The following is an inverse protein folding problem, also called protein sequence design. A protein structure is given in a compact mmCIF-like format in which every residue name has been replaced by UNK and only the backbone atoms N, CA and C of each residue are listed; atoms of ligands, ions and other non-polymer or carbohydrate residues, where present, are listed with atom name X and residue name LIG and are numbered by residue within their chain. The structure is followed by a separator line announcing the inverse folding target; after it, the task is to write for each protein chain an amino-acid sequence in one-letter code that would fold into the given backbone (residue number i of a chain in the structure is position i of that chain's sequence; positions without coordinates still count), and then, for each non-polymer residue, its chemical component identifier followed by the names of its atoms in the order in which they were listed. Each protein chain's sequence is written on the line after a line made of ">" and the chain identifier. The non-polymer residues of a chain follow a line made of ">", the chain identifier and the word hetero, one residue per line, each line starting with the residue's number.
data_IF_883022348486
#
_entry.id   IF_883022348486
#
_cell.length_a   1.000
_cell.length_b   1.000
_cell.length_c   1.000
_cell.angle_alpha   90.00
_cell.angle_beta   90.00
_cell.angle_gamma   90.00
#
_symmetry.space_group_name_H-M   'P 1'
#
loop_
_entity.id
_entity.type
_entity.pdbx_description
1 polymer ?
#
# COMPACT_ATOMS: atom_id res chain seq x y z
N UNK A 1 19.49 0.35 13.50
CA UNK A 1 19.00 -0.88 12.58
C UNK A 1 20.13 -1.47 11.65
N UNK A 2 20.25 -2.52 11.69
CA UNK A 2 20.89 -3.60 10.97
C UNK A 2 20.59 -3.28 9.62
N UNK A 3 21.82 -2.62 8.47
CA UNK A 3 21.27 -2.56 6.93
C UNK A 3 20.41 -4.25 6.31
N UNK A 4 19.53 -3.71 6.26
CA UNK A 4 18.20 -4.33 5.85
C UNK A 4 18.62 -4.82 3.77
N UNK A 5 18.76 -5.83 3.68
CA UNK A 5 19.41 -6.55 2.50
C UNK A 5 18.34 -6.10 1.28
N UNK A 6 18.96 -5.77 0.16
CA UNK A 6 18.05 -5.43 -1.51
C UNK A 6 17.10 -5.66 -1.89
N UNK A 7 16.48 -6.10 -1.29
CA UNK A 7 15.63 -7.33 -2.13
C UNK A 7 13.94 -6.12 -2.37
N UNK A 8 12.93 -7.18 -2.89
CA UNK A 8 11.98 -6.83 -3.31
C UNK A 8 11.16 -6.38 -2.34
N UNK A 9 10.70 -7.48 -1.75
CA UNK A 9 10.22 -6.85 -0.17
C UNK A 9 10.70 -5.79 0.48
N UNK A 10 11.62 -5.39 0.44
CA UNK A 10 12.18 -4.22 0.67
C UNK A 10 11.73 -2.84 0.38
N UNK A 11 12.00 -3.21 -1.47
CA UNK A 11 11.59 -1.94 -1.97
C UNK A 11 10.19 -1.83 -1.85
N UNK A 12 9.18 -2.43 -1.87
CA UNK A 12 7.79 -2.27 -0.93
C UNK A 12 7.88 -1.74 -0.09
N UNK A 13 7.94 -2.45 1.06
CA UNK A 13 8.24 -1.80 2.83
C UNK A 13 8.14 -0.41 2.19
N UNK A 14 9.58 0.17 2.04
CA UNK A 14 10.22 1.78 1.82
C UNK A 14 8.49 2.49 0.78
N UNK A 15 8.11 1.76 -0.37
CA UNK A 15 6.87 2.59 -1.69
C UNK A 15 5.84 2.83 0.09
N UNK A 16 5.43 1.52 0.36
CA UNK A 16 3.90 1.92 1.20
C UNK A 16 4.71 2.35 2.21
N UNK A 17 5.29 2.29 3.26
CA UNK A 17 5.63 3.69 4.32
C UNK A 17 5.72 4.63 3.92
N UNK A 18 6.32 5.33 2.62
CA UNK A 18 5.86 5.94 2.45
C UNK A 18 5.05 6.97 2.21
N UNK A 19 4.00 6.07 0.95
CA UNK A 19 2.44 6.40 0.87
C UNK A 19 1.81 6.22 1.59
N UNK A 20 1.67 5.61 3.03
CA UNK A 20 0.98 5.90 4.11
C UNK A 20 0.96 7.01 4.82
N UNK A 21 2.53 7.48 5.05
CA UNK A 21 3.08 8.94 5.48
C UNK A 21 2.65 9.83 4.52
N UNK A 22 1.94 10.15 3.65
CA UNK A 22 1.68 10.65 2.28
C UNK A 22 -0.16 10.85 2.83
N UNK A 23 -0.22 9.71 3.08
CA UNK A 23 -2.18 9.31 2.58
C UNK A 23 -2.52 9.94 4.32
N UNK A 24 -2.04 9.45 5.50
CA UNK A 24 -2.23 9.91 6.74
C UNK A 24 -1.98 11.29 7.13
N UNK A 25 -1.11 11.63 6.69
CA UNK A 25 -0.57 12.85 6.88
C UNK A 25 -1.89 14.16 6.17
N UNK A 26 -2.05 13.24 4.70
CA UNK A 26 -3.11 14.44 4.25
C UNK A 26 -4.77 14.57 4.82
N UNK A 27 -4.83 13.18 5.21
CA UNK A 27 -6.13 12.98 5.57
C UNK A 27 -6.40 14.03 7.02
N UNK A 28 -5.30 13.80 7.82
CA UNK A 28 -5.45 14.39 8.93
C UNK A 28 -5.28 16.17 8.96
N UNK A 29 -4.70 16.16 8.00
CA UNK A 29 -4.65 18.22 7.28
C UNK A 29 -6.38 18.18 7.15
N UNK A 30 -6.88 17.46 6.47
CA UNK A 30 -8.51 17.51 5.66
C UNK A 30 -9.62 17.49 6.84
N UNK A 31 -8.87 16.87 7.74
CA UNK A 31 -10.03 16.64 8.94
C UNK A 31 -10.06 17.90 9.89
N UNK A 32 -8.50 18.93 9.43
CA UNK A 32 -8.78 19.54 10.47
C UNK A 32 -7.88 19.12 11.96
N UNK A 33 -7.47 17.77 12.02
CA UNK A 33 -6.70 17.37 12.90
C UNK A 33 -5.07 18.33 13.47
N UNK A 34 -4.24 18.43 12.43
CA UNK A 34 -3.51 19.31 12.21
C UNK A 34 -3.20 20.94 11.84
N UNK A 35 -2.50 21.95 12.85
CA UNK A 35 -2.67 23.00 12.81
C UNK A 35 -1.95 23.70 11.71
N UNK A 36 -0.61 22.72 11.03
CA UNK A 36 0.15 23.40 10.25
C UNK A 36 -0.60 23.43 8.59
N UNK A 37 -1.70 22.29 8.61
CA UNK A 37 -1.84 22.46 7.25
C UNK A 37 -3.76 22.31 6.72
N UNK A 38 -3.90 22.83 6.08
CA UNK A 38 -5.27 22.31 6.08
C UNK A 38 -5.75 21.79 4.00
N UNK A 39 -7.18 21.90 3.71
CA UNK A 39 -7.27 21.46 2.95
C UNK A 39 -6.60 22.49 1.17
N UNK A 40 -6.66 21.80 0.38
CA UNK A 40 -6.28 22.71 -0.79
C UNK A 40 -7.59 23.65 -1.27
N UNK A 41 -6.76 25.02 -1.65
CA UNK A 41 -7.88 25.73 -2.04
C UNK A 41 -7.77 26.54 -3.12
N UNK A 42 -6.66 25.73 -3.75
CA UNK A 42 -6.47 26.99 -4.93
C UNK A 42 -7.34 26.68 -5.90
N UNK A 43 -8.24 26.41 -5.91
CA UNK A 43 -9.12 25.95 -6.86
C UNK A 43 -11.16 26.32 -6.60
N UNK A 44 -10.59 26.33 -4.83
CA UNK A 44 -12.07 26.61 -4.08
C UNK A 44 -13.32 27.41 -5.13
N UNK A 45 -13.82 27.32 -5.41
CA UNK A 45 -15.17 28.28 -6.26
C UNK A 45 -15.43 28.54 -7.09
N UNK A 46 -14.24 27.86 -8.15
CA UNK A 46 -14.07 27.98 -9.81
C UNK A 46 -14.79 27.21 -10.13
N UNK A 47 -15.79 27.44 -11.17
CA UNK A 47 -16.93 27.19 -12.12
C UNK A 47 -15.99 26.11 -13.08
N UNK A 48 -16.08 25.10 -13.67
CA UNK A 48 -16.09 24.06 -14.95
C UNK A 48 -16.50 24.44 -15.95
N UNK A 49 -16.08 24.36 -17.34
CA UNK A 49 -16.85 24.47 -18.72
C UNK A 49 -18.16 23.72 -18.45
N UNK A 50 -17.73 22.35 -17.73
CA UNK A 50 -19.18 21.46 -17.39
C UNK A 50 -20.01 21.81 -16.79
N UNK A 51 -20.21 22.74 -16.07
CA UNK A 51 -21.07 23.89 -15.51
C UNK A 51 -21.41 23.17 -14.16
N UNK A 52 -20.27 22.45 -13.61
CA UNK A 52 -19.84 22.13 -12.09
C UNK A 52 -19.44 22.99 -11.01
N UNK A 53 -19.06 22.95 -10.13
CA UNK A 53 -18.20 23.91 -9.13
C UNK A 53 -17.30 23.53 -8.30
N UNK A 54 -16.08 23.64 -8.00
CA UNK A 54 -15.02 23.24 -7.39
C UNK A 54 -15.81 24.02 -5.61
N UNK A 55 -15.37 22.69 -5.04
CA UNK A 55 -15.74 23.41 -3.45
C UNK A 55 -15.66 22.24 -2.52
N UNK A 56 -16.46 21.92 -1.41
CA UNK A 56 -16.16 21.26 -0.15
C UNK A 56 -14.33 21.68 0.07
N UNK A 57 -13.70 20.16 0.59
CA UNK A 57 -12.31 20.34 1.02
C UNK A 57 -11.99 18.94 0.51
N UNK A 58 -11.09 19.55 -0.44
CA UNK A 58 -9.92 18.95 -1.59
C UNK A 58 -8.85 18.47 -1.00
N UNK A 59 -8.55 17.41 -0.56
CA UNK A 59 -7.39 16.82 0.08
C UNK A 59 -5.95 17.18 -0.64
N UNK A 60 -5.27 18.06 0.14
CA UNK A 60 -4.14 18.51 0.23
C UNK A 60 -2.82 17.19 -0.10
N UNK A 61 -2.64 16.67 -1.38
CA UNK A 61 -1.59 15.53 -1.47
C UNK A 61 -0.11 16.06 -1.28
N UNK A 62 0.09 17.31 -2.08
CA UNK A 62 1.47 17.93 -2.37
C UNK A 62 1.93 18.23 -0.71
N UNK A 63 0.97 18.33 -0.03
CA UNK A 63 1.96 19.08 1.33
C UNK A 63 1.98 17.34 1.91
N UNK A 64 1.12 16.20 2.16
CA UNK A 64 1.45 15.05 2.53
C UNK A 64 2.91 14.69 1.75
N UNK A 65 2.76 15.01 0.71
CA UNK A 65 3.71 14.88 0.18
C UNK A 65 5.50 14.94 0.37
N UNK A 66 5.27 16.28 0.21
CA UNK A 66 6.10 17.27 0.71
C UNK A 66 6.83 16.69 2.06
N UNK A 67 5.59 16.37 3.30
CA UNK A 67 6.03 15.73 4.58
C UNK A 67 6.89 14.59 4.62
N UNK A 68 5.84 14.15 4.42
CA UNK A 68 7.05 12.76 3.74
C UNK A 68 8.21 12.14 3.19
N UNK A 69 8.15 13.43 1.56
CA UNK A 69 9.48 13.75 1.49
C UNK A 69 10.88 13.78 2.87
N UNK A 70 10.48 14.82 3.49
CA UNK A 70 11.07 15.07 4.77
C UNK A 70 11.60 14.17 5.64
N UNK A 71 10.21 13.55 6.35
CA UNK A 71 10.61 12.72 7.42
C UNK A 71 10.64 11.23 6.83
N UNK A 72 10.44 10.76 6.00
CA UNK A 72 10.81 9.59 5.26
C UNK A 72 12.08 9.13 5.12
N UNK A 73 12.78 10.51 4.30
CA UNK A 73 13.79 10.16 3.65
C UNK A 73 14.82 10.81 4.84
N UNK A 74 14.82 11.47 5.63
CA UNK A 74 15.46 11.92 6.04
C UNK A 74 16.49 11.05 6.51
N UNK A 75 16.84 9.21 7.21
CA UNK A 75 17.64 9.02 7.07
C UNK A 75 18.56 8.41 6.44
N UNK A 76 17.98 8.40 5.05
CA UNK A 76 18.56 8.13 3.70
C UNK A 76 19.44 9.20 3.20
N UNK A 77 18.72 10.69 3.88
CA UNK A 77 19.93 11.89 3.23
C UNK A 77 20.92 12.60 3.96
N UNK A 78 20.59 11.80 5.33
CA UNK A 78 21.77 11.76 6.43
C UNK A 78 23.16 10.94 6.48
N UNK A 79 22.61 9.87 5.19
CA UNK A 79 23.83 8.82 5.05
C UNK A 79 24.75 9.61 4.20
N UNK A 80 26.30 10.05 4.67
CA UNK A 80 27.39 10.85 4.56
C UNK A 80 28.23 9.93 3.19
N UNK A 81 27.56 8.81 3.04
CA UNK A 81 28.50 7.84 1.32
C UNK A 81 26.76 7.69 0.71
N UNK A 82 26.74 8.44 -0.57
CA UNK A 82 25.45 7.61 -0.72
C UNK A 82 25.74 6.82 -1.55
N UNK A 83 24.99 5.49 -1.11
CA UNK A 83 25.13 4.16 -1.86
C UNK A 83 24.24 3.91 -2.73
N UNK A 84 24.16 2.93 -3.57
CA UNK A 84 23.07 2.08 -4.64
C UNK A 84 22.26 2.01 -3.37
N UNK A 85 21.82 1.65 -2.38
CA UNK A 85 20.87 0.90 -1.60
C UNK A 85 20.19 2.39 -0.90
N UNK A 86 21.44 3.52 -1.04
CA UNK A 86 20.40 4.84 -0.21
C UNK A 86 19.77 5.23 -1.59
N UNK A 87 19.66 5.33 -3.01
CA UNK A 87 19.39 5.92 -4.01
C UNK A 87 18.11 4.59 -4.29
N UNK A 88 17.91 3.57 -3.96
CA UNK A 88 16.84 2.55 -4.19
C UNK A 88 15.92 2.88 -3.06
N UNK A 89 16.16 3.19 -2.12
CA UNK A 89 15.53 3.26 -1.02
C UNK A 89 14.77 4.80 -1.33
N UNK A 90 15.48 6.09 -1.85
CA UNK A 90 14.30 7.11 -2.06
C UNK A 90 13.79 7.25 -3.55
N UNK A 91 14.08 6.16 -4.36
CA UNK A 91 13.52 5.83 -5.50
C UNK A 91 11.79 5.38 -5.21
N UNK A 92 12.28 4.30 -4.63
CA UNK A 92 11.03 3.59 -4.10
C UNK A 92 9.90 4.39 -3.41
N UNK A 93 10.75 4.86 -2.22
CA UNK A 93 9.90 6.10 -1.50
C UNK A 93 8.83 7.26 -1.99
N UNK A 94 9.74 7.14 -3.35
CA UNK A 94 9.09 8.24 -4.45
C UNK A 94 7.92 7.91 -4.99
N UNK A 95 8.11 6.24 -5.48
CA UNK A 95 6.73 5.58 -6.24
C UNK A 95 6.04 5.44 -5.25
N UNK A 96 5.74 5.62 -3.55
CA UNK A 96 4.97 4.89 -2.97
C UNK A 96 4.15 6.59 -3.21
N UNK A 97 4.84 7.87 -2.90
CA UNK A 97 4.23 9.20 -2.98
C UNK A 97 3.37 9.27 -3.94
N UNK A 98 4.35 8.88 -5.45
CA UNK A 98 3.56 9.18 -6.72
C UNK A 98 2.13 8.39 -6.68
N UNK A 99 1.96 6.98 -6.38
CA UNK A 99 1.08 6.05 -5.94
C UNK A 99 -0.21 6.05 -5.40
N UNK A 100 -0.31 7.74 -4.45
CA UNK A 100 -1.11 8.44 -4.13
C UNK A 100 -1.33 9.34 -4.53
N UNK A 101 -0.65 10.45 -5.19
CA UNK A 101 -0.80 11.48 -6.42
C UNK A 101 -1.75 11.14 -7.54
N UNK A 102 -1.60 9.90 -8.17
CA UNK A 102 -1.75 9.25 -9.50
C UNK A 102 -3.56 8.65 -8.70
N UNK A 103 -3.96 8.37 -8.10
CA UNK A 103 -4.89 7.76 -7.49
C UNK A 103 -6.10 8.78 -7.38
N UNK A 104 -5.59 10.22 -6.86
CA UNK A 104 -6.50 11.14 -6.56
C UNK A 104 -7.75 11.46 -7.32
N UNK A 105 -8.94 10.82 -6.39
CA UNK A 105 -9.98 10.48 -6.92
C UNK A 105 -11.44 11.58 -7.15
N UNK A 106 -11.49 12.27 -7.94
CA UNK A 106 -12.63 13.61 -8.08
C UNK A 106 -13.94 12.77 -7.24
N UNK A 107 -14.37 13.71 -6.27
CA UNK A 107 -15.70 13.05 -5.51
C UNK A 107 -16.57 14.54 -5.65
N UNK A 108 -18.01 14.25 -5.86
CA UNK A 108 -18.87 15.14 -6.11
C UNK A 108 -20.26 15.00 -5.41
N UNK A 109 -21.02 15.97 -4.50
CA UNK A 109 -22.54 16.10 -3.87
C UNK A 109 -23.34 16.70 -5.12
N UNK A 110 -24.04 16.17 -5.48
CA UNK A 110 -25.11 16.78 -6.00
C UNK A 110 -26.34 17.57 -4.74
N UNK A 111 -27.14 18.74 -5.53
CA UNK A 111 -27.83 19.51 -4.66
C UNK A 111 -28.57 19.65 -5.60
N UNK A 112 -28.93 18.86 -6.22
CA UNK A 112 -30.59 19.19 -6.65
C UNK A 112 -31.37 18.64 -6.58
N UNK A 113 -32.81 19.32 -6.88
CA UNK A 113 -34.03 18.99 -6.34
C UNK A 113 -34.35 17.18 -6.34
N UNK A 114 -34.70 16.61 -4.90
CA UNK A 114 -35.27 15.27 -4.91
C UNK A 114 -33.26 14.92 -5.38
N UNK A 115 -32.19 15.16 -5.05
CA UNK A 115 -30.60 14.55 -5.29
C UNK A 115 -30.45 14.79 -6.79
N UNK A 116 -31.18 15.41 -7.61
CA UNK A 116 -30.45 15.81 -9.09
C UNK A 116 -28.83 16.27 -8.85
N UNK A 117 -28.47 15.68 -9.68
CA UNK A 117 -27.03 16.44 -10.50
C UNK A 117 -27.04 17.47 -11.00
N UNK A 118 -28.05 18.12 -11.54
CA UNK A 118 -27.80 19.15 -12.20
C UNK A 118 -26.63 20.50 -11.47
N UNK A 119 -27.12 20.90 -10.41
CA UNK A 119 -25.86 21.34 -9.91
C UNK A 119 -25.37 19.97 -9.02
N UNK A 120 -24.01 19.96 -9.09
CA UNK A 120 -23.16 19.72 -8.25
C UNK A 120 -21.50 20.31 -7.70
N UNK A 121 -21.17 19.99 -6.70
CA UNK A 121 -20.31 20.81 -6.03
C UNK A 121 -19.05 19.22 -6.30
N UNK A 122 -18.01 19.56 -6.46
CA UNK A 122 -16.65 18.59 -6.28
C UNK A 122 -15.34 18.97 -5.91
N UNK A 123 -14.60 17.89 -5.09
CA UNK A 123 -13.24 18.19 -4.22
C UNK A 123 -12.49 17.10 -4.61
N UNK A 124 -11.24 17.27 -5.04
CA UNK A 124 -10.34 15.95 -5.00
C UNK A 124 -10.04 15.28 -3.35
N UNK A 125 -10.39 13.72 -3.33
CA UNK A 125 -10.39 13.24 -2.02
C UNK A 125 -9.17 12.37 -2.50
N UNK A 126 -8.51 11.76 -1.52
CA UNK A 126 -7.70 10.39 -1.53
C UNK A 126 -8.40 9.22 -1.56
N UNK A 127 -7.71 8.30 -2.39
CA UNK A 127 -7.95 6.85 -2.76
C UNK A 127 -8.36 6.27 -1.37
N UNK A 128 -8.65 5.01 -1.44
CA UNK A 128 -8.81 4.05 -0.49
C UNK A 128 -7.19 3.67 -0.48
N UNK A 129 -7.19 3.41 0.87
CA UNK A 129 -5.59 3.08 1.24
C UNK A 129 -5.51 1.14 0.47
N UNK A 130 -6.13 0.66 0.34
CA UNK A 130 -6.76 -0.56 -0.13
C UNK A 130 -6.23 -0.43 -1.55
N UNK A 131 -6.57 0.33 -2.05
CA UNK A 131 -6.48 0.33 -4.02
C UNK A 131 -5.19 0.99 -3.67
N UNK A 132 -4.21 1.93 -3.26
CA UNK A 132 -3.10 2.28 -3.18
C UNK A 132 -2.38 0.71 -2.70
N UNK A 133 -2.31 0.08 -1.95
CA UNK A 133 -1.19 -1.10 -1.55
C UNK A 133 -1.90 -2.15 -2.69
N UNK A 134 -2.94 -2.30 -3.43
CA UNK A 134 -2.98 -3.02 -4.69
C UNK A 134 -2.49 -2.70 -6.10
N UNK A 135 -2.06 -1.28 -5.75
CA UNK A 135 -1.25 -0.98 -7.03
C UNK A 135 0.39 -1.20 -6.56
N UNK A 136 0.45 -0.85 -5.54
CA UNK A 136 1.99 -1.08 -5.03
C UNK A 136 2.07 -2.36 -5.37
N UNK A 137 1.49 -3.16 -4.99
CA UNK A 137 1.69 -5.23 -4.74
C UNK A 137 1.86 -5.40 -6.44
N UNK A 138 0.84 -4.78 -7.41
CA UNK A 138 1.50 -4.99 -8.59
C UNK A 138 2.68 -4.35 -9.17
N UNK A 139 3.11 -3.53 -8.63
CA UNK A 139 4.28 -2.81 -9.23
C UNK A 139 5.48 -3.71 -8.24
N UNK A 140 5.80 -4.42 -7.07
CA UNK A 140 6.03 -5.48 -6.84
C UNK A 140 6.14 -6.39 -7.22
N UNK A 141 5.40 -7.22 -7.78
CA UNK A 141 5.49 -8.58 -9.05
C UNK A 141 5.90 -8.10 -10.19
N UNK A 142 6.32 -6.74 -10.56
CA UNK A 142 6.70 -6.58 -11.99
C UNK A 142 8.01 -5.59 -11.75
N UNK A 143 8.50 -5.81 -10.73
CA UNK A 143 9.89 -5.22 -9.74
C UNK A 143 10.90 -5.26 -10.42
N UNK A 144 11.69 -3.76 -10.60
CA UNK A 144 13.18 -4.45 -11.47
C UNK A 144 14.40 -4.73 -10.57
N UNK A 145 15.23 -5.41 -11.21
CA UNK A 145 16.37 -5.82 -10.44
C UNK A 145 17.55 -4.81 -11.10
N UNK A 146 18.36 -3.84 -10.30
CA UNK A 146 19.03 -3.00 -10.99
C UNK A 146 20.26 -3.51 -11.01
N UNK A 147 21.35 -2.91 -11.61
CA UNK A 147 22.83 -3.28 -11.52
C UNK A 147 23.97 -3.06 -10.54
N UNK A 148 24.22 -3.78 -9.45
CA UNK A 148 25.27 -3.35 -8.39
C UNK A 148 26.26 -2.53 -8.66
N UNK A 149 26.83 -2.59 -10.01
CA UNK A 149 27.59 -1.51 -10.71
C UNK A 149 27.34 -0.28 -11.11
N UNK A 150 26.10 -0.11 -10.89
CA UNK A 150 25.23 1.33 -10.73
C UNK A 150 25.93 2.68 -9.71
N UNK A 151 26.98 3.72 -10.17
CA UNK A 151 27.34 4.43 -9.06
C UNK A 151 26.69 5.75 -9.06
N UNK A 152 25.93 5.95 -10.21
CA UNK A 152 25.39 7.29 -10.02
C UNK A 152 23.70 7.19 -10.21
N UNK A 153 23.27 6.30 -11.12
CA UNK A 153 21.95 6.38 -11.68
C UNK A 153 20.84 4.77 -11.41
N UNK A 154 20.20 4.52 -11.18
CA UNK A 154 19.69 3.33 -11.34
C UNK A 154 19.42 2.83 -12.77
N UNK A 155 20.18 1.24 -13.20
CA UNK A 155 20.00 0.79 -14.22
C UNK A 155 19.74 -0.38 -14.27
N UNK A 156 18.51 -1.02 -15.10
CA UNK A 156 18.45 -2.25 -14.96
C UNK A 156 19.44 -3.28 -15.17
N UNK A 157 19.05 -4.59 -14.78
CA UNK A 157 20.40 -5.84 -14.48
C UNK A 157 20.47 -6.22 -15.94
N UNK A 158 21.71 -6.32 -17.02
CA UNK A 158 21.56 -7.17 -18.04
C UNK A 158 21.77 -6.27 -19.29
N UNK A 159 22.74 -6.23 -20.47
CA UNK A 159 23.32 -5.75 -21.02
C UNK A 159 22.80 -5.15 -22.18
N UNK A 160 21.72 -5.55 -22.66
CA UNK A 160 20.23 -5.58 -23.02
C UNK A 160 19.67 -4.39 -22.81
N UNK A 161 19.10 -4.79 -21.21
CA UNK A 161 17.99 -4.07 -20.92
C UNK A 161 18.20 -2.78 -20.09
N UNK A 162 19.89 -2.61 -20.05
CA UNK A 162 20.53 -1.44 -19.68
C UNK A 162 20.16 0.01 -20.35
N UNK A 163 19.52 -0.22 -21.65
CA UNK A 163 19.45 1.08 -22.36
C UNK A 163 17.93 1.27 -22.31
N UNK A 164 16.67 0.37 -21.49
CA UNK A 164 15.91 0.52 -21.15
C UNK A 164 15.53 1.43 -19.43
N UNK A 165 14.94 3.02 -19.46
CA UNK A 165 15.16 3.59 -18.66
C UNK A 165 14.48 2.84 -17.43
N UNK A 166 14.61 3.27 -16.16
CA UNK A 166 13.60 3.15 -14.94
C UNK A 166 12.61 4.04 -14.77
N UNK A 167 11.71 3.77 -15.13
CA UNK A 167 10.48 4.57 -14.69
C UNK A 167 10.21 5.25 -13.37
N UNK A 168 9.94 6.55 -13.01
CA UNK A 168 9.45 6.75 -11.76
C UNK A 168 8.29 6.21 -10.99
N UNK A 169 8.04 5.36 -11.58
CA UNK A 169 6.87 4.80 -10.72
C UNK A 169 7.34 3.27 -10.68
N UNK A 170 8.35 2.91 -11.45
CA UNK A 170 8.79 1.13 -11.18
C UNK A 170 9.53 0.93 -9.79
N UNK A 171 9.30 -0.08 -9.59
CA UNK A 171 10.01 -0.40 -8.16
C UNK A 171 11.03 -1.44 -8.35
N UNK A 172 12.24 -1.03 -7.78
CA UNK A 172 13.74 -1.29 -8.02
C UNK A 172 14.17 -2.35 -6.59
N UNK A 173 15.14 -3.17 -6.83
CA UNK A 173 15.85 -3.60 -6.17
C UNK A 173 17.20 -4.22 -6.28
N UNK A 174 17.93 -4.41 -5.23
CA UNK A 174 19.11 -4.50 -5.73
C UNK A 174 19.60 -6.37 -6.59
N UNK A 175 18.86 -6.94 -5.00
CA UNK A 175 19.43 -8.24 -4.46
C UNK A 175 18.30 -8.99 -4.91
N UNK A 176 18.12 -10.76 -5.24
CA UNK A 176 17.34 -11.09 -5.34
C UNK A 176 16.72 -11.66 -3.83
N UNK A 177 15.79 -11.71 -3.70
CA UNK A 177 14.63 -11.96 -2.22
C UNK A 177 15.16 -13.63 -2.17
N UNK A 178 15.49 -13.65 -1.08
CA UNK A 178 15.91 -14.82 0.06
C UNK A 178 15.10 -15.76 -0.29
N UNK A 179 15.50 -17.22 0.14
CA UNK A 179 14.38 -18.41 0.33
C UNK A 179 13.25 -17.96 2.00
N UNK A 180 12.38 -17.83 1.60
CA UNK A 180 11.61 -17.49 2.61
C UNK A 180 11.18 -18.96 3.84
N UNK A 181 11.33 -19.90 3.31
CA UNK A 181 11.03 -21.03 3.63
C UNK A 181 11.68 -21.87 5.14
N UNK A 182 12.56 -21.40 5.28
CA UNK A 182 13.71 -21.72 6.37
C UNK A 182 13.96 -20.76 7.38
N UNK A 183 13.59 -21.22 8.20
CA UNK A 183 14.14 -20.03 9.37
C UNK A 183 15.84 -19.52 8.85
N UNK A 184 16.28 -18.46 9.14
CA UNK A 184 17.13 -17.48 9.11
C UNK A 184 17.54 -16.52 9.89
N UNK A 185 17.62 -16.84 11.64
CA UNK A 185 17.79 -15.67 12.52
C UNK A 185 18.76 -14.54 11.94
N UNK A 186 20.28 -14.90 11.00
CA UNK A 186 20.86 -14.15 10.79
C UNK A 186 20.10 -12.75 10.20
N UNK A 187 19.16 -13.25 9.17
CA UNK A 187 18.62 -12.63 7.89
C UNK A 187 17.42 -11.89 8.57
N UNK A 188 16.72 -12.51 9.68
CA UNK A 188 15.72 -12.39 10.27
C UNK A 188 14.27 -13.11 9.61
N UNK A 189 14.44 -13.88 8.65
CA UNK A 189 13.55 -15.04 8.25
C UNK A 189 13.41 -16.11 9.49
N UNK A 190 11.96 -16.11 9.67
CA UNK A 190 10.89 -16.97 10.51
C UNK A 190 10.98 -17.87 9.87
N UNK A 191 10.73 -18.35 8.38
CA UNK A 191 10.38 -19.65 7.55
C UNK A 191 9.07 -19.64 7.56
N UNK A 192 8.22 -20.53 7.54
CA UNK A 192 6.73 -20.35 6.69
C UNK A 192 6.01 -21.76 8.21
N UNK A 193 7.34 -23.00 9.17
CA UNK A 193 6.17 -23.70 10.15
C UNK A 193 5.68 -22.60 10.98
N UNK A 194 3.85 -23.34 11.29
CA UNK A 194 2.87 -22.89 12.27
C UNK A 194 2.28 -22.01 11.17
N UNK A 195 2.34 -21.54 10.12
CA UNK A 195 1.67 -20.30 9.13
C UNK A 195 0.45 -21.20 8.85
N UNK A 196 -0.37 -20.90 8.88
CA UNK A 196 -1.74 -20.80 8.30
C UNK A 196 -2.08 -20.75 6.61
N UNK A 197 -2.29 -22.16 6.24
CA UNK A 197 -2.42 -21.81 4.85
C UNK A 197 -3.94 -22.03 4.38
N UNK A 198 -4.04 -22.12 2.95
CA UNK A 198 -5.45 -22.56 2.42
C UNK A 198 -4.91 -23.67 1.25
N UNK A 199 -6.01 -24.36 1.46
CA UNK A 199 -6.21 -25.76 0.73
C UNK A 199 -6.45 -25.79 -0.70
N UNK A 200 -7.60 -24.86 -0.77
CA UNK A 200 -8.28 -24.95 -1.65
C UNK A 200 -7.74 -23.92 -2.87
N UNK A 201 -6.80 -22.74 -2.72
CA UNK A 201 -6.28 -22.10 -3.40
C UNK A 201 -4.87 -21.96 -3.91
N UNK A 202 -4.64 -21.83 -5.35
CA UNK A 202 -3.52 -22.18 -5.68
C UNK A 202 -2.32 -21.22 -6.26
N UNK A 203 -2.27 -20.07 -5.15
CA UNK A 203 -1.95 -19.21 -5.11
C UNK A 203 -0.82 -18.74 -3.48
N UNK A 204 0.22 -18.03 -3.58
CA UNK A 204 0.69 -17.75 -2.87
C UNK A 204 0.52 -18.23 -1.23
N UNK A 205 -0.65 -18.20 -1.14
CA UNK A 205 -1.34 -19.16 0.06
C UNK A 205 -1.79 -19.75 0.40
N UNK A 206 -1.59 -20.90 -0.63
CA UNK A 206 -1.59 -22.21 -1.01
C UNK A 206 -0.91 -23.19 0.79
N UNK A 207 -1.35 -23.83 0.58
CA UNK A 207 -0.80 -24.85 1.61
C UNK A 207 0.86 -25.90 0.42
N UNK A 208 0.58 -25.92 -0.03
CA UNK A 208 1.33 -26.41 -1.40
C UNK A 208 2.78 -25.54 -1.91
N UNK A 209 2.45 -24.22 -2.01
CA UNK A 209 3.76 -22.98 -1.97
C UNK A 209 3.82 -22.60 -0.93
N UNK A 210 3.25 -22.65 0.46
CA UNK A 210 3.06 -21.44 1.74
C UNK A 210 4.02 -22.54 2.62
N UNK A 211 3.96 -24.12 2.57
CA UNK A 211 4.32 -25.23 3.19
C UNK A 211 5.52 -25.78 2.72
N UNK A 212 5.89 -24.63 1.01
CA UNK A 212 7.52 -25.35 0.85
C UNK A 212 7.64 -27.18 0.07
N UNK A 213 6.54 -27.87 0.29
CA UNK A 213 6.80 -29.08 -0.03
C UNK A 213 6.59 -29.93 1.58
N UNK A 214 6.48 -29.65 2.69
CA UNK A 214 6.61 -30.16 3.99
C UNK A 214 5.63 -30.86 4.43
N UNK A 215 4.26 -30.52 3.83
CA UNK A 215 2.92 -30.53 4.28
C UNK A 215 2.32 -30.07 5.13
N UNK A 216 1.34 -29.91 5.62
CA UNK A 216 0.61 -29.02 6.91
C UNK A 216 -0.43 -30.46 7.81
N UNK A 217 -0.58 -29.80 8.88
CA UNK A 217 -1.19 -30.38 9.75
C UNK A 217 -2.41 -29.80 9.74
N UNK A 218 -3.68 -30.81 10.08
CA UNK A 218 -5.19 -30.08 9.93
C UNK A 218 -5.55 -30.39 11.28
N UNK A 219 -6.20 -29.21 11.78
CA UNK A 219 -6.77 -28.90 13.45
C UNK A 219 -8.22 -28.99 13.35
N UNK A 220 -9.54 -29.59 13.36
CA UNK A 220 -10.90 -28.95 13.22
C UNK A 220 -11.12 -28.16 14.78
N UNK A 221 -11.33 -26.91 14.57
CA UNK A 221 -11.73 -26.31 15.31
C UNK A 221 -13.17 -25.40 15.19
N UNK A 222 -13.38 -25.50 16.81
CA UNK A 222 -15.00 -24.79 17.04
C UNK A 222 -15.00 -23.28 16.67
N UNK A 223 -16.05 -23.03 16.29
CA UNK A 223 -16.30 -21.84 15.85
C UNK A 223 -17.51 -20.97 16.23
N UNK A 224 -17.51 -20.38 16.95
CA UNK A 224 -19.33 -19.60 17.35
C UNK A 224 -19.34 -18.37 16.77
N UNK A 225 -20.60 -18.33 15.86
CA UNK A 225 -20.86 -16.67 15.16
C UNK A 225 -21.95 -16.60 15.05
N UNK A 226 -22.13 -15.42 14.92
CA UNK A 226 -23.53 -14.72 15.06
C UNK A 226 -24.53 -14.85 13.88
N UNK A 227 -25.18 -16.08 13.59
CA UNK A 227 -26.33 -16.69 12.53
C UNK A 227 -27.57 -16.02 12.61
N UNK A 228 -28.35 -16.08 11.23
CA UNK A 228 -29.74 -15.81 11.31
C UNK A 228 -30.35 -14.90 12.14
N UNK A 229 -29.47 -13.63 11.76
CA UNK A 229 -30.19 -12.52 12.46
C UNK A 229 -30.94 -11.65 11.99
N UNK A 230 -32.42 -11.53 12.60
CA UNK A 230 -32.85 -10.70 11.89
C UNK A 230 -33.18 -9.21 12.54
N UNK A 231 -33.36 -8.31 11.86
CA UNK A 231 -33.62 -6.85 12.24
C UNK A 231 -35.25 -7.01 12.70
N UNK A 232 -35.24 -6.19 13.96
CA UNK A 232 -36.24 -5.76 14.83
C UNK A 232 -36.56 -4.39 14.61
N UNK A 233 -37.79 -3.84 13.90
CA UNK A 233 -37.71 -2.45 13.43
C UNK A 233 -38.29 -1.54 14.53
N UNK A 234 -37.56 -0.42 14.85
CA UNK A 234 -37.08 0.36 16.32
C UNK A 234 -36.25 -0.85 17.09
N UNK A 235 -35.27 -0.52 17.10
CA UNK A 235 -34.15 -0.41 16.65
C UNK A 235 -32.98 -1.22 16.55
N UNK A 236 -32.68 -3.11 16.51
CA UNK A 236 -32.16 -3.47 17.10
C UNK A 236 -32.15 -4.85 16.21
N UNK A 237 -30.78 -5.39 15.86
CA UNK A 237 -30.57 -6.60 15.41
C UNK A 237 -30.57 -7.67 16.44
N UNK A 238 -31.26 -9.04 16.38
CA UNK A 238 -31.04 -9.88 17.48
C UNK A 238 -30.73 -10.80 16.35
N UNK A 239 -29.66 -11.48 16.98
CA UNK A 239 -28.76 -13.03 16.43
C UNK A 239 -28.92 -13.83 17.20
N UNK A 240 -28.77 -15.10 16.74
CA UNK A 240 -28.43 -16.57 17.54
C UNK A 240 -26.76 -16.53 17.35
N UNK A 241 -26.56 -17.01 17.94
CA UNK A 241 -25.13 -17.77 18.69
C UNK A 241 -25.19 -19.30 17.28
N UNK A 242 -24.55 -19.51 16.23
CA UNK A 242 -24.21 -20.73 15.78
C UNK A 242 -23.16 -21.56 16.06
N UNK A 243 -22.74 -22.94 16.18
CA UNK A 243 -21.09 -22.79 16.09
C UNK A 243 -21.56 -23.87 14.39
N UNK A 244 -20.13 -23.98 13.93
CA UNK A 244 -19.59 -24.44 13.21
C UNK A 244 -18.49 -24.96 13.00
N UNK A 245 -17.99 -25.72 12.74
CA UNK A 245 -16.65 -26.48 12.77
C UNK A 245 -15.94 -26.16 11.51
N UNK A 246 -14.77 -25.61 11.67
CA UNK A 246 -13.93 -24.90 10.51
C UNK A 246 -12.62 -25.91 10.71
N UNK A 247 -12.23 -26.42 9.51
CA UNK A 247 -10.58 -26.86 9.31
C UNK A 247 -9.59 -25.66 9.10
N UNK A 248 -8.51 -25.88 10.27
CA UNK A 248 -7.64 -24.89 9.71
C UNK A 248 -6.32 -25.84 9.71
N UNK A 249 -5.70 -25.23 8.56
CA UNK A 249 -4.60 -26.50 8.45
C UNK A 249 -2.87 -24.92 8.56
N UNK A 250 -2.37 -25.46 9.31
CA UNK A 250 -1.48 -24.93 9.13
C UNK A 250 0.79 -25.77 9.18
N UNK A 251 0.82 -25.00 8.10
CA UNK A 251 2.66 -25.72 7.68
C UNK A 251 3.30 -25.99 8.83
N UNK A 252 3.62 -27.27 8.37
CA UNK A 252 4.58 -28.19 9.25
C UNK A 252 6.12 -27.53 9.22
#
# INVERSE_FOLDING_TARGET
>A
MKRTYGSRETAFIYAITSAGATHAVTQACSAGNLTDCSCDASRQGQSTAEGWKWGGCSDNVRYGMMFARQFVDAPERAERKRSLRTLMNLHNNNVGRLAIERQMELKCRCHGVSGSCELKTCWNKLPSFEQVGRLLKSKYDSSIQVSPKAKRRLRRRGKVKRKVPVQKEDLVHIHRSPNFCVEDPKRGILGTSGRRCNRTTSGPQSCNLLCCGRGYNTQVIRKLERCQCKFHWCCYVKCKTCETMEEIYTCK
#
